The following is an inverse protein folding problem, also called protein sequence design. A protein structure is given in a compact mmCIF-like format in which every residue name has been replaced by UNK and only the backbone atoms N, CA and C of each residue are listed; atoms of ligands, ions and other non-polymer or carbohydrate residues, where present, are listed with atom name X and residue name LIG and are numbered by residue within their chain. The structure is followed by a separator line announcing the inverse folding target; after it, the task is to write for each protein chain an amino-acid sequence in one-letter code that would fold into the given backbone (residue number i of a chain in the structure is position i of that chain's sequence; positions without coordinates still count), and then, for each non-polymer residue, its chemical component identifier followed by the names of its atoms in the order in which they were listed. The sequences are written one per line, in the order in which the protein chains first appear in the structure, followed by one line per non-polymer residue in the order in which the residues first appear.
data_IF_987917223824
#
_entry.id   IF_987917223824
#
_cell.length_a   1.000
_cell.length_b   1.000
_cell.length_c   1.000
_cell.angle_alpha   90.00
_cell.angle_beta   90.00
_cell.angle_gamma   90.00
#
_symmetry.space_group_name_H-M   'P 1'
#
loop_
_entity.id
_entity.type
_entity.pdbx_description
1 polymer ?
#
# COMPACT_ATOMS: atom_id res chain seq x y z
N UNK A 1 -5.85 -8.75 -7.95
CA UNK A 1 -6.57 -6.79 -8.24
C UNK A 1 -6.09 -6.26 -9.52
N UNK A 2 -7.02 -5.42 -10.06
CA UNK A 2 -6.29 -5.04 -10.89
C UNK A 2 -5.70 -3.32 -10.48
N UNK A 3 -5.06 -2.98 -10.75
CA UNK A 3 -4.07 -1.71 -10.09
C UNK A 3 -4.88 -0.38 -11.24
N UNK A 4 -5.65 0.39 -10.92
CA UNK A 4 -6.07 1.97 -12.00
C UNK A 4 -5.18 2.94 -11.59
N UNK A 5 -5.18 3.11 -10.90
CA UNK A 5 -4.72 4.34 -10.02
C UNK A 5 -3.10 4.54 -10.41
N UNK A 6 -2.30 5.40 -11.15
CA UNK A 6 -0.57 6.29 -11.24
C UNK A 6 0.12 5.76 -10.16
N UNK A 7 -0.30 5.93 -8.37
CA UNK A 7 0.01 6.42 -7.59
C UNK A 7 1.02 5.20 -6.96
N UNK A 8 1.31 4.33 -7.85
CA UNK A 8 2.68 3.13 -7.26
C UNK A 8 3.66 2.90 -8.10
N UNK A 9 3.52 4.25 -9.66
CA UNK A 9 4.50 4.17 -10.21
C UNK A 9 5.67 4.43 -9.97
N UNK A 10 6.90 3.75 -10.18
CA UNK A 10 7.01 2.61 -11.21
C UNK A 10 7.24 1.30 -10.74
N UNK A 11 6.79 0.79 -9.25
CA UNK A 11 6.50 -0.16 -8.61
C UNK A 11 5.72 -1.19 -9.43
N UNK A 12 4.21 -0.77 -9.78
CA UNK A 12 2.91 -0.72 -10.34
C UNK A 12 2.38 0.12 -11.18
N UNK A 13 2.28 -0.51 -12.32
CA UNK A 13 1.79 0.97 -13.40
C UNK A 13 0.21 0.05 -13.81
N UNK A 14 -0.47 0.86 -13.99
CA UNK A 14 -2.10 0.92 -14.49
C UNK A 14 -2.46 0.16 -15.25
N UNK A 15 -3.47 -0.86 -15.53
CA UNK A 15 -3.61 -2.35 -16.31
C UNK A 15 -2.79 -3.38 -15.39
N UNK A 16 -1.80 -3.08 -14.55
CA UNK A 16 -1.13 -4.61 -13.56
C UNK A 16 -2.28 -5.27 -12.87
N UNK A 17 -2.69 -6.31 -12.94
CA UNK A 17 -2.81 -7.43 -12.58
C UNK A 17 -2.12 -8.21 -11.23
N UNK A 18 -2.50 -8.15 -10.36
CA UNK A 18 -1.44 -8.29 -9.35
C UNK A 18 -1.88 -9.01 -8.27
N UNK A 19 -1.52 -10.28 -7.56
CA UNK A 19 -1.89 -10.69 -6.71
C UNK A 19 -1.13 -10.71 -5.69
N UNK A 20 -2.49 -10.62 -4.39
CA UNK A 20 -1.97 -10.35 -2.81
C UNK A 20 -2.42 -11.18 -2.17
N UNK A 21 -1.28 -11.64 -0.99
CA UNK A 21 -1.42 -12.71 -0.41
C UNK A 21 -1.35 -11.95 1.07
N UNK A 22 -2.10 -12.56 2.43
CA UNK A 22 -2.42 -12.67 3.57
C UNK A 22 -0.94 -12.22 4.34
N UNK A 23 -0.42 -11.47 4.49
CA UNK A 23 1.15 -11.50 5.56
C UNK A 23 0.73 -11.77 7.04
N UNK A 24 1.70 -12.96 7.38
CA UNK A 24 1.67 -12.64 8.66
C UNK A 24 2.63 -11.49 9.51
N UNK A 25 3.02 -10.98 8.80
CA UNK A 25 3.66 -9.84 9.36
C UNK A 25 3.72 -8.56 8.30
N UNK A 26 3.88 -7.63 8.16
CA UNK A 26 3.81 -6.19 7.39
C UNK A 26 5.27 -5.28 7.45
N UNK A 27 6.03 -5.38 6.93
CA UNK A 27 6.78 -4.54 7.17
C UNK A 27 7.37 -3.42 5.69
N UNK A 28 8.29 -2.49 6.65
CA UNK A 28 8.57 -1.38 5.74
C UNK A 28 9.02 -1.79 4.50
N UNK A 29 8.32 -1.08 3.27
CA UNK A 29 8.48 -1.58 1.77
C UNK A 29 7.79 -2.67 1.58
N UNK A 30 7.02 -3.05 1.87
CA UNK A 30 6.08 -3.95 1.29
C UNK A 30 5.11 -3.28 0.64
N UNK A 31 3.98 -3.26 -0.41
CA UNK A 31 2.97 -3.20 -0.98
C UNK A 31 2.39 -3.62 -0.71
N UNK A 32 0.86 -2.94 -0.10
CA UNK A 32 -0.06 -3.75 0.47
C UNK A 32 -1.00 -2.77 0.08
N UNK A 33 -2.21 -3.96 0.32
CA UNK A 33 -4.02 -3.23 -0.68
C UNK A 33 -4.17 -3.18 0.95
N UNK A 34 -4.63 -1.74 1.02
CA UNK A 34 -5.76 -1.15 2.43
C UNK A 34 -6.85 -0.75 2.13
N UNK A 35 -7.84 -1.10 3.29
CA UNK A 35 -9.16 0.00 2.88
C UNK A 35 -9.05 1.43 3.15
N UNK A 36 -9.55 2.01 2.77
CA UNK A 36 -9.66 3.27 2.87
C UNK A 36 -9.84 4.19 4.08
N UNK A 37 -9.31 4.71 4.82
CA UNK A 37 -9.90 5.06 6.67
C UNK A 37 -11.31 5.49 6.08
N UNK A 38 -11.76 6.46 5.51
CA UNK A 38 -12.58 7.13 5.36
C UNK A 38 -13.89 7.06 4.46
N UNK A 39 -13.48 5.57 3.61
CA UNK A 39 -14.52 5.51 2.58
C UNK A 39 -14.39 3.78 2.55
N UNK A 40 -15.12 3.41 3.46
CA UNK A 40 -15.94 1.62 3.66
C UNK A 40 -16.00 1.17 2.25
N UNK A 41 -15.24 -0.58 2.06
CA UNK A 41 -14.69 -1.12 0.76
C UNK A 41 -14.42 -0.63 -0.27
N UNK A 42 -13.51 0.80 0.18
CA UNK A 42 -13.30 0.90 -1.47
C UNK A 42 -11.49 1.12 -0.86
N UNK A 43 -10.53 0.20 -1.70
CA UNK A 43 -9.25 -0.18 -1.47
C UNK A 43 -8.54 0.48 -2.19
N UNK A 44 -7.68 0.70 -1.79
CA UNK A 44 -6.02 1.20 -2.02
C UNK A 44 -4.82 0.67 -1.94
N UNK A 45 -3.75 0.69 -3.33
CA UNK A 45 -2.57 0.05 -2.81
C UNK A 45 -1.92 1.17 -2.75
N UNK A 46 -0.77 0.98 -1.71
CA UNK A 46 -0.13 1.83 -1.11
C UNK A 46 1.74 1.35 -0.68
N UNK A 47 2.42 1.45 -0.70
CA UNK A 47 4.16 0.91 0.01
C UNK A 47 4.31 1.46 1.59
N UNK A 48 4.11 0.58 2.32
CA UNK A 48 4.39 0.81 3.61
C UNK A 48 5.82 1.34 3.94
N UNK A 49 5.73 2.77 4.33
CA UNK A 49 7.21 3.47 4.78
C UNK A 49 7.16 3.15 6.47
N UNK A 50 6.37 3.37 7.40
CA UNK A 50 6.92 2.66 8.84
C UNK A 50 5.47 2.04 9.28
N UNK A 51 6.11 1.15 10.09
CA UNK A 51 5.14 0.51 11.30
C UNK A 51 4.56 0.58 12.43
N UNK A 52 4.16 0.32 13.28
CA UNK A 52 3.73 0.09 14.29
C UNK A 52 5.22 -0.21 15.34
N UNK A 53 5.23 0.72 16.43
CA UNK A 53 6.60 0.95 16.82
C UNK A 53 7.70 1.53 16.77
N UNK A 54 7.44 2.61 15.73
CA UNK A 54 8.16 3.36 14.56
C UNK A 54 7.60 4.65 15.24
N UNK A 55 8.62 5.67 14.90
CA UNK A 55 7.78 7.42 14.68
C UNK A 55 7.38 7.53 13.09
N UNK A 56 6.27 7.63 12.68
CA UNK A 56 5.97 8.25 11.56
C UNK A 56 6.45 9.31 11.16
N UNK A 57 6.72 9.99 10.18
CA UNK A 57 6.83 11.82 9.20
C UNK A 57 6.01 12.46 9.83
N UNK A 58 5.23 11.76 10.62
CA UNK A 58 4.45 12.97 11.26
C UNK A 58 4.81 13.56 12.77
N UNK A 59 5.31 12.72 13.21
CA UNK A 59 6.34 12.69 14.38
C UNK A 59 5.61 11.89 15.62
N UNK A 60 4.46 11.46 15.11
CA UNK A 60 4.20 10.48 15.75
C UNK A 60 4.20 8.84 15.99
N UNK A 61 4.08 8.81 17.74
CA UNK A 61 4.27 7.19 17.52
C UNK A 61 3.35 6.08 16.66
N UNK A 62 3.10 5.41 15.85
CA UNK A 62 2.71 4.25 15.36
C UNK A 62 2.43 2.96 16.27
N UNK A 63 1.03 3.06 16.76
CA UNK A 63 0.54 2.07 17.71
C UNK A 63 -0.36 1.26 16.96
N UNK A 64 -0.40 0.03 16.58
CA UNK A 64 -1.20 -1.25 15.66
C UNK A 64 -1.22 -0.44 14.32
N UNK A 65 -0.79 0.55 13.93
CA UNK A 65 -0.76 1.42 12.96
C UNK A 65 0.29 1.03 11.92
N UNK A 66 0.19 1.55 10.49
CA UNK A 66 1.32 1.95 9.65
C UNK A 66 1.19 3.27 9.11
N UNK A 67 2.30 3.26 8.88
CA UNK A 67 2.34 4.83 7.58
C UNK A 67 2.34 4.54 6.24
N UNK A 68 1.41 4.69 5.41
CA UNK A 68 1.50 4.39 4.06
C UNK A 68 1.52 5.53 2.72
N UNK A 69 2.51 5.63 2.18
CA UNK A 69 2.73 6.39 0.78
C UNK A 69 2.64 5.75 -0.47
N UNK A 70 2.29 6.44 -1.57
CA UNK A 70 2.30 6.07 -3.12
C UNK A 70 3.63 6.33 -3.33
N UNK A 71 4.30 5.44 -4.45
CA UNK A 71 5.50 5.54 -5.10
C UNK A 71 5.58 6.97 -5.81
N UNK A 72 4.55 7.59 -6.53
CA UNK A 72 4.13 8.76 -7.18
C UNK A 72 3.71 10.02 -6.24
N UNK A 73 4.17 10.58 -5.33
CA UNK A 73 3.27 11.44 -4.57
C UNK A 73 2.40 12.54 -5.46
N UNK A 74 2.86 13.28 -6.48
CA UNK A 74 1.95 13.79 -7.28
C UNK A 74 0.21 13.22 -7.47
N UNK A 75 0.51 12.03 -8.12
CA UNK A 75 -0.92 11.32 -7.97
C UNK A 75 -1.21 10.47 -6.75
N UNK A 76 -0.96 10.30 -5.40
CA UNK A 76 -1.26 9.90 -4.34
C UNK A 76 -2.13 10.64 -3.51
N UNK A 77 -3.07 10.11 -2.51
CA UNK A 77 -3.84 10.22 -1.41
C UNK A 77 -3.39 9.13 -0.84
N UNK A 78 -2.83 9.08 0.52
CA UNK A 78 -1.96 8.33 1.31
C UNK A 78 -1.87 8.65 2.20
N UNK A 79 -1.09 8.67 3.50
CA UNK A 79 -0.63 8.90 5.17
C UNK A 79 -0.54 10.58 4.64
N UNK A 80 -0.02 10.98 4.15
CA UNK A 80 0.37 12.27 4.52
C UNK A 80 -1.19 13.11 4.29
N UNK A 81 -2.07 12.61 3.79
CA UNK A 81 -3.30 13.31 3.67
C UNK A 81 -4.00 13.42 5.13
N UNK A 82 -4.45 11.63 5.44
CA UNK A 82 -5.19 11.18 6.50
C UNK A 82 -4.77 10.48 7.42
N UNK A 83 -3.24 10.48 7.89
CA UNK A 83 -2.49 10.16 8.56
C UNK A 83 -2.49 8.26 8.80
N UNK A 84 -2.04 8.00 10.03
CA UNK A 84 -1.90 6.86 10.03
C UNK A 84 -2.83 5.36 9.50
N UNK A 85 -2.60 4.25 9.20
CA UNK A 85 -3.91 3.34 8.80
C UNK A 85 -3.62 2.30 10.19
N UNK A 86 -4.81 2.08 10.63
CA UNK A 86 -5.05 0.80 11.33
C UNK A 86 -4.37 -0.65 10.63
N UNK A 87 -4.05 -1.27 11.40
CA UNK A 87 -3.08 -2.49 10.61
C UNK A 87 -4.28 -3.79 10.49
N UNK A 88 -5.55 -3.18 10.62
CA UNK A 88 -6.33 -4.61 10.60
C UNK A 88 -7.20 -3.91 9.11
N UNK A 89 -6.85 -3.12 8.75
CA UNK A 89 -7.57 -2.52 7.20
C UNK A 89 -6.52 -2.93 6.24
N UNK A 90 -5.39 -3.43 6.26
CA UNK A 90 -4.59 -3.66 5.70
C UNK A 90 -5.20 -5.18 4.90
N UNK A 91 -5.64 -5.70 3.71
CA UNK A 91 -6.31 -6.62 3.10
C UNK A 91 -4.84 -7.70 2.85
N UNK A 92 -4.26 -7.14 2.36
CA UNK A 92 -3.15 -7.87 1.85
C UNK A 92 -1.62 -7.32 1.32
N UNK A 93 -0.65 -8.18 1.07
CA UNK A 93 0.85 -7.49 0.56
C UNK A 93 0.90 -8.32 -0.79
N UNK A 94 0.87 -7.27 -1.82
CA UNK A 94 1.31 -7.50 -3.27
C UNK A 94 2.53 -8.15 -3.22
N UNK A 95 2.64 -9.53 -4.07
CA UNK A 95 3.89 -10.32 -3.80
C UNK A 95 4.17 -10.55 -5.85
N UNK A 96 3.22 -10.69 -6.54
CA UNK A 96 3.24 -11.01 -8.14
C UNK A 96 2.66 -9.83 -8.72
N UNK A 97 3.14 -8.98 -9.71
CA UNK A 97 2.31 -8.73 -10.92
C UNK A 97 2.20 -9.52 -12.37
N UNK A 98 0.82 -10.63 -12.24
CA UNK A 98 1.17 -11.45 -13.16
C UNK A 98 0.07 -11.22 -14.62
N UNK A 99 -0.56 -10.39 -14.82
CA UNK A 99 -0.56 -9.61 -15.80
C UNK A 99 -0.76 -8.07 -16.25
N UNK A 100 -0.26 -7.74 -17.29
CA UNK A 100 0.29 -8.49 -18.39
C UNK A 100 1.56 -9.30 -18.46
N UNK A 101 1.49 -10.37 -19.53
CA UNK A 101 2.96 -11.05 -19.30
C UNK A 101 4.12 -10.60 -19.78
N UNK A 102 4.25 -9.36 -20.62
CA UNK A 102 5.49 -8.68 -20.66
C UNK A 102 5.65 -8.20 -19.26
N UNK A 103 4.81 -7.84 -18.34
CA UNK A 103 5.01 -7.15 -17.04
C UNK A 103 5.26 -8.06 -15.81
N UNK A 104 5.38 -9.42 -15.82
CA UNK A 104 5.51 -10.76 -14.61
C UNK A 104 6.58 -10.31 -14.23
N UNK A 105 6.45 -10.03 -12.75
CA UNK A 105 7.62 -9.79 -11.83
C UNK A 105 6.94 -10.39 -10.60
N UNK A 106 7.83 -10.62 -9.64
CA UNK A 106 7.70 -10.56 -8.36
C UNK A 106 8.06 -8.90 -7.41
N UNK A 107 7.00 -8.86 -6.80
CA UNK A 107 7.12 -7.32 -6.56
C UNK A 107 7.63 -7.29 -4.81
#
# INVERSE_FOLDING_TARGET
MEVEGPSMRPALEPGDWAIAVVPARVRPGDIVVVEHPERPGFEIVKRVVNVSGEVAPDGFALVDQVWIEGDEPESSTDSRRFGPVAIDRVRGRVRLVWWPPERVRLV
#
